data_IF_680391205189
#
_entry.id   IF_680391205189
#
_cell.length_a   1.000
_cell.length_b   1.000
_cell.length_c   1.000
_cell.angle_alpha   90.00
_cell.angle_beta   90.00
_cell.angle_gamma   90.00
#
_symmetry.space_group_name_H-M   'P 1'
#
loop_
_entity.id
_entity.type
_entity.pdbx_description
1 polymer ?
#
# COMPACT_ATOMS: atom_id res chain seq x y z
N UNK A 1 3.29 -5.70 -45.44
CA UNK A 1 4.00 -5.26 -44.43
C UNK A 1 3.38 -4.62 -43.19
N UNK A 2 3.23 -5.77 -41.90
CA UNK A 2 2.39 -5.89 -41.12
C UNK A 2 2.30 -4.69 -40.26
N UNK A 3 1.55 -3.68 -39.51
CA UNK A 3 1.54 -2.63 -39.08
C UNK A 3 1.72 -3.20 -37.60
N UNK A 4 3.16 -3.09 -36.69
CA UNK A 4 3.03 -3.92 -35.46
C UNK A 4 1.72 -2.80 -34.60
N UNK A 5 0.88 -3.60 -34.31
CA UNK A 5 0.01 -2.64 -33.19
C UNK A 5 0.68 -2.45 -32.04
N UNK A 6 1.68 -0.83 -31.79
CA UNK A 6 2.02 -0.75 -30.22
C UNK A 6 0.90 -0.62 -29.37
N UNK A 7 0.73 -2.13 -28.77
CA UNK A 7 0.05 -1.96 -27.65
C UNK A 7 0.38 -1.02 -26.40
N UNK A 8 -0.10 -0.12 -26.09
CA UNK A 8 -0.07 0.73 -25.15
C UNK A 8 0.30 0.08 -23.29
N UNK A 9 1.09 -0.03 -23.10
CA UNK A 9 1.54 -0.93 -22.18
C UNK A 9 0.54 -0.53 -20.86
N UNK A 10 -0.14 -1.10 -19.91
CA UNK A 10 -1.05 -0.95 -18.84
C UNK A 10 -0.10 -0.32 -17.75
N UNK A 11 -0.62 0.77 -17.27
CA UNK A 11 0.10 1.31 -15.72
C UNK A 11 -0.32 0.82 -14.33
N UNK A 12 0.36 0.33 -14.17
CA UNK A 12 -0.40 0.25 -12.62
C UNK A 12 0.47 1.25 -11.32
N UNK A 13 -0.25 1.57 -10.52
CA UNK A 13 0.26 1.95 -9.59
C UNK A 13 0.08 1.14 -8.28
N UNK A 14 0.84 1.36 -7.52
CA UNK A 14 1.20 0.67 -6.21
C UNK A 14 1.59 1.56 -4.94
N UNK A 15 0.51 1.31 -4.38
CA UNK A 15 0.42 2.52 -3.13
C UNK A 15 0.49 2.16 -1.80
N UNK A 16 1.38 2.13 -1.23
CA UNK A 16 1.64 1.74 0.23
C UNK A 16 2.18 1.67 1.38
N UNK A 17 2.26 0.66 2.22
CA UNK A 17 3.62 1.35 3.40
C UNK A 17 4.79 0.94 3.13
N UNK A 18 5.22 0.57 4.16
CA UNK A 18 6.53 -0.06 4.44
C UNK A 18 6.85 -1.19 3.64
N UNK A 19 5.70 -1.75 3.25
CA UNK A 19 5.63 -3.73 2.76
C UNK A 19 5.83 -3.41 1.40
N UNK A 20 5.69 -1.90 0.75
CA UNK A 20 5.26 -1.42 -0.38
C UNK A 20 6.97 -1.03 -0.77
N UNK A 21 7.42 -0.08 0.19
CA UNK A 21 8.78 0.39 0.27
C UNK A 21 9.79 -0.87 0.20
N UNK A 22 9.63 -2.00 0.88
CA UNK A 22 10.33 -3.17 1.03
C UNK A 22 11.23 -2.81 2.31
N UNK A 23 10.89 -2.41 3.05
CA UNK A 23 11.30 -2.56 4.26
C UNK A 23 11.21 -4.51 4.52
N UNK A 24 12.73 -4.49 5.34
CA UNK A 24 12.93 -6.20 6.38
C UNK A 24 12.80 -5.56 7.58
N UNK A 25 12.90 -6.92 8.58
CA UNK A 25 12.43 -7.01 10.28
C UNK A 25 13.72 -6.19 10.60
N UNK A 26 14.99 -5.66 10.10
CA UNK A 26 15.87 -4.66 10.94
C UNK A 26 15.18 -3.40 9.79
N UNK A 27 14.08 -3.06 9.83
CA UNK A 27 13.95 -1.94 9.53
C UNK A 27 14.76 -1.05 8.18
N UNK A 28 15.27 -2.12 7.48
CA UNK A 28 16.45 -1.47 6.20
C UNK A 28 15.28 -2.51 4.94
N UNK A 29 16.43 -1.55 3.83
CA UNK A 29 15.30 -1.78 2.96
C UNK A 29 15.92 -2.98 1.70
N UNK A 30 15.45 -3.71 1.76
CA UNK A 30 15.46 -5.67 1.37
C UNK A 30 16.19 -5.16 -0.57
N UNK A 31 17.28 -6.17 -1.01
CA UNK A 31 17.30 -5.81 -2.28
C UNK A 31 16.54 -5.58 -3.33
N UNK A 32 16.88 -4.52 -4.68
CA UNK A 32 15.75 -4.20 -5.25
C UNK A 32 15.08 -5.57 -6.22
N UNK A 33 15.91 -6.14 -6.18
CA UNK A 33 15.70 -7.38 -7.05
C UNK A 33 14.48 -8.62 -6.05
N UNK A 34 14.40 -8.29 -4.67
CA UNK A 34 13.39 -9.67 -3.90
C UNK A 34 12.35 -8.48 -3.65
N UNK A 35 12.37 -7.01 -3.45
CA UNK A 35 11.09 -6.83 -3.07
C UNK A 35 9.84 -7.28 -4.27
N UNK A 36 8.33 -7.69 -3.68
CA UNK A 36 7.89 -7.89 -3.99
C UNK A 36 7.12 -6.93 -5.45
N UNK A 37 7.11 -5.81 -5.22
CA UNK A 37 6.93 -5.11 -6.15
C UNK A 37 7.61 -4.59 -7.56
N UNK A 38 9.11 -4.97 -7.12
CA UNK A 38 9.71 -5.03 -8.43
C UNK A 38 9.70 -6.49 -9.02
N UNK A 39 9.54 -7.74 -8.40
CA UNK A 39 9.28 -9.02 -8.83
C UNK A 39 7.75 -8.52 -9.88
N UNK A 40 6.70 -8.28 -9.27
CA UNK A 40 5.55 -8.22 -10.19
C UNK A 40 5.53 -7.04 -11.56
N UNK A 41 6.74 -5.83 -11.07
CA UNK A 41 6.87 -5.45 -12.73
C UNK A 41 7.71 -6.17 -13.42
N UNK A 42 9.17 -7.33 -12.96
CA UNK A 42 9.26 -8.08 -13.97
C UNK A 42 8.62 -8.95 -14.63
N UNK A 43 7.66 -9.59 -14.20
CA UNK A 43 6.64 -10.43 -14.47
C UNK A 43 5.72 -9.77 -15.37
N UNK A 44 5.03 -8.54 -15.15
CA UNK A 44 4.51 -7.96 -16.36
C UNK A 44 4.80 -7.09 -17.36
N UNK A 45 7.01 -7.36 -17.18
CA UNK A 45 7.13 -6.81 -18.44
C UNK A 45 6.33 -6.98 -20.01
N UNK A 46 6.36 -5.92 -20.50
CA UNK A 46 5.99 -5.49 -22.00
C UNK A 46 4.35 -5.73 -21.99
N UNK A 47 3.91 -6.09 -20.54
CA UNK A 47 2.52 -5.77 -20.78
C UNK A 47 1.47 -5.09 -19.67
N UNK A 48 2.58 -4.22 -18.83
CA UNK A 48 2.54 -3.21 -17.74
C UNK A 48 3.46 -2.74 -17.31
N UNK A 49 3.14 -1.26 -16.92
CA UNK A 49 4.97 -0.57 -16.19
C UNK A 49 4.00 -0.53 -14.89
N UNK A 50 4.92 -0.69 -13.44
CA UNK A 50 4.64 -0.80 -12.25
C UNK A 50 5.18 0.59 -11.43
N UNK A 51 4.56 1.71 -11.02
CA UNK A 51 4.87 3.10 -10.16
C UNK A 51 4.27 2.24 -9.17
N UNK A 52 5.93 2.45 -7.71
CA UNK A 52 5.07 1.77 -6.75
C UNK A 52 5.71 3.34 -5.43
N UNK A 53 4.69 3.08 -4.94
CA UNK A 53 4.92 4.62 -4.34
C UNK A 53 4.72 4.06 -2.75
N UNK A 54 5.81 3.34 -1.76
CA UNK A 54 5.90 3.39 -0.42
C UNK A 54 6.41 3.81 0.45
N UNK A 55 5.83 4.22 1.44
CA UNK A 55 6.23 5.23 2.64
C UNK A 55 6.73 4.60 3.92
N UNK A 56 7.43 4.34 4.49
CA UNK A 56 7.62 3.47 6.10
C UNK A 56 6.70 3.99 6.77
N UNK A 57 5.64 3.61 7.43
CA UNK A 57 4.97 4.15 8.68
C UNK A 57 3.35 4.74 7.95
N UNK A 58 3.50 4.84 6.60
CA UNK A 58 2.27 5.37 6.25
C UNK A 58 1.29 4.99 6.80
N UNK A 59 0.02 4.96 7.28
CA UNK A 59 -1.51 4.83 7.65
C UNK A 59 -2.55 4.89 6.49
N UNK A 60 -3.20 4.01 6.58
CA UNK A 60 -4.24 4.35 5.59
C UNK A 60 -5.24 5.80 5.61
N UNK A 61 -5.83 6.48 6.68
CA UNK A 61 -6.25 7.46 6.67
C UNK A 61 -5.34 8.73 7.07
N UNK A 62 -5.84 9.97 7.56
CA UNK A 62 -5.90 11.15 7.65
C UNK A 62 -5.67 11.71 8.92
N UNK A 63 -5.26 10.72 10.17
CA UNK A 63 -5.12 10.84 11.26
C UNK A 63 -3.75 11.40 12.47
N UNK A 64 -2.25 11.34 11.59
CA UNK A 64 -1.62 11.34 11.67
C UNK A 64 -0.83 13.18 11.92
N UNK A 65 -1.31 13.69 12.90
CA UNK A 65 -0.97 15.13 13.45
C UNK A 65 0.39 15.32 13.59
N UNK A 66 1.19 14.73 14.08
CA UNK A 66 2.68 14.22 14.18
C UNK A 66 3.65 14.09 12.88
N UNK A 67 3.08 13.59 11.54
CA UNK A 67 3.86 13.17 10.71
C UNK A 67 2.72 13.16 9.68
N UNK A 68 2.12 14.01 9.18
CA UNK A 68 1.17 14.77 8.10
C UNK A 68 1.49 13.81 6.67
N UNK A 69 2.89 13.65 6.78
CA UNK A 69 3.38 13.02 4.99
C UNK A 69 2.94 12.05 5.38
N UNK A 70 3.16 11.02 6.14
CA UNK A 70 2.27 9.46 6.83
C UNK A 70 0.99 9.22 6.21
N UNK A 71 0.38 10.21 6.37
CA UNK A 71 -1.33 10.24 6.16
C UNK A 71 -1.08 9.42 4.62
N UNK A 72 -2.53 8.72 4.12
CA UNK A 72 -2.61 8.32 3.28
C UNK A 72 -3.02 8.92 2.33
N UNK A 73 -4.57 9.18 2.79
CA UNK A 73 -5.52 9.42 1.67
C UNK A 73 -4.80 11.00 1.20
N UNK A 74 -4.47 11.70 2.29
CA UNK A 74 -4.08 13.10 1.82
C UNK A 74 -3.25 12.80 0.37
N UNK A 75 -2.06 12.22 0.91
CA UNK A 75 -0.62 12.11 -0.17
C UNK A 75 -0.73 11.24 -0.93
N UNK A 76 -2.26 10.84 -1.24
CA UNK A 76 -2.43 9.52 -2.31
C UNK A 76 -2.75 10.69 -3.51
N UNK A 77 -3.30 11.69 -3.63
CA UNK A 77 -3.85 12.50 -4.73
C UNK A 77 -2.09 12.75 -5.36
N UNK A 78 -1.51 13.17 -4.94
CA UNK A 78 -0.35 13.60 -5.63
C UNK A 78 0.58 12.01 -5.37
N UNK A 79 0.29 10.81 -5.24
CA UNK A 79 0.63 9.56 -5.82
C UNK A 79 0.01 9.27 -7.34
N UNK A 80 -1.38 9.99 -8.05
CA UNK A 80 -1.97 9.59 -9.12
C UNK A 80 -1.45 10.88 -9.28
N UNK A 81 -1.17 11.97 -9.53
CA UNK A 81 -0.21 13.00 -10.62
C UNK A 81 0.86 12.25 -10.84
N UNK A 82 1.64 11.10 -10.81
CA UNK A 82 2.49 10.52 -11.39
C UNK A 82 2.34 10.22 -13.16
N UNK A 83 1.46 9.98 -13.10
CA UNK A 83 0.92 9.52 -14.61
C UNK A 83 -0.46 9.98 -14.96
N UNK A 84 -0.75 10.35 -16.32
CA UNK A 84 -1.59 11.56 -17.07
C UNK A 84 -2.93 10.13 -15.91
N UNK A 85 -2.73 8.86 -16.46
CA UNK A 85 -3.65 8.19 -15.83
C UNK A 85 -2.83 6.49 -15.84
N UNK A 86 -3.57 5.83 -14.66
CA UNK A 86 -3.74 4.62 -14.12
C UNK A 86 -4.38 3.47 -14.67
N UNK A 87 -4.06 2.12 -15.17
CA UNK A 87 -5.27 1.72 -15.39
C UNK A 87 -6.12 0.48 -14.11
N UNK A 88 -4.63 0.65 -13.44
CA UNK A 88 -5.39 -0.56 -12.04
C UNK A 88 -4.45 0.21 -10.98
N UNK A 89 -4.85 0.36 -9.82
CA UNK A 89 -4.12 0.79 -8.52
C UNK A 89 -4.51 -0.76 -7.57
N UNK A 90 -2.81 -0.53 -7.26
CA UNK A 90 -3.15 -1.37 -6.00
C UNK A 90 -3.16 -0.87 -4.28
N UNK A 91 -4.30 -0.89 -3.12
CA UNK A 91 -3.81 -0.40 -2.04
C UNK A 91 -3.12 -1.02 -1.28
N UNK A 92 -2.13 -1.19 -0.85
CA UNK A 92 -0.98 -2.23 0.42
C UNK A 92 -1.07 -1.12 1.56
N UNK A 93 -2.21 -1.40 2.61
CA UNK A 93 -2.08 -0.44 3.56
C UNK A 93 -3.02 -0.94 4.77
N UNK A 94 -3.07 -0.22 5.88
CA UNK A 94 -3.87 -0.42 7.10
C UNK A 94 -2.27 -1.18 7.99
N UNK A 95 -1.30 -1.48 7.70
CA UNK A 95 -0.33 -2.04 8.85
C UNK A 95 -0.06 -1.25 9.77
N UNK A 96 -0.16 -0.14 9.72
CA UNK A 96 0.44 0.65 10.38
C UNK A 96 -0.99 1.32 11.87
N UNK A 97 -2.31 0.97 10.95
CA UNK A 97 -3.62 1.42 11.53
C UNK A 97 -3.38 0.49 12.81
N UNK A 98 -2.98 -0.78 12.67
CA UNK A 98 -3.44 -1.94 13.43
C UNK A 98 -2.35 -1.49 14.56
N UNK A 99 -1.33 -0.04 14.84
CA UNK A 99 -0.26 -0.13 16.14
C UNK A 99 -1.54 0.33 17.34
N UNK A 100 -1.64 -0.43 18.27
CA UNK A 100 -2.24 0.25 19.35
C UNK A 100 -2.47 1.60 19.98
N UNK A 101 -1.16 2.48 19.73
CA UNK A 101 -0.95 3.95 19.91
C UNK A 101 -2.17 4.36 19.47
N UNK A 102 -2.92 4.16 18.46
CA UNK A 102 -3.59 5.00 18.03
C UNK A 102 -5.13 4.37 18.01
N UNK A 103 -5.20 3.56 18.77
CA UNK A 103 -6.34 3.04 18.79
C UNK A 103 -7.88 3.22 17.81
N UNK A 104 -7.09 2.11 16.84
CA UNK A 104 -8.25 2.68 15.91
C UNK A 104 -9.05 1.60 16.11
N UNK A 105 -10.45 1.62 15.45
CA UNK A 105 -10.82 0.15 15.36
C UNK A 105 -10.90 -0.45 13.77
N UNK A 106 -11.66 -1.82 13.79
CA UNK A 106 -11.27 -2.21 12.26
C UNK A 106 -12.76 -1.40 11.78
N UNK A 107 -13.41 -0.56 11.90
CA UNK A 107 -14.79 -0.24 11.11
C UNK A 107 -13.82 1.57 10.24
N UNK A 108 -13.26 2.00 11.56
CA UNK A 108 -12.30 2.87 11.53
C UNK A 108 -11.26 2.92 9.60
N UNK A 109 -10.85 1.75 9.84
CA UNK A 109 -9.36 1.31 8.97
C UNK A 109 -10.06 1.18 7.63
N UNK A 110 -11.25 0.14 7.71
CA UNK A 110 -11.83 -0.38 6.60
C UNK A 110 -12.62 1.23 5.82
N UNK A 111 -13.34 2.00 6.74
CA UNK A 111 -13.98 3.56 6.11
C UNK A 111 -12.74 4.02 5.26
N UNK A 112 -11.47 4.13 5.85
CA UNK A 112 -10.38 4.98 5.06
C UNK A 112 -10.20 4.47 3.89
N UNK A 113 -10.13 2.91 3.90
CA UNK A 113 -9.38 2.41 2.79
C UNK A 113 -10.53 2.22 1.68
N UNK A 114 -12.23 2.60 2.30
CA UNK A 114 -12.68 2.51 0.96
C UNK A 114 -12.80 4.04 0.39
N UNK A 115 -12.42 5.15 1.14
CA UNK A 115 -12.26 6.26 0.36
C UNK A 115 -11.16 6.14 -0.78
N UNK A 116 -10.09 4.71 -1.05
CA UNK A 116 -9.32 5.27 -2.11
C UNK A 116 -10.05 5.16 -2.96
N UNK A 117 -11.31 4.16 -3.25
CA UNK A 117 -12.17 4.26 -4.53
C UNK A 117 -12.72 5.58 -4.58
N UNK A 118 -13.13 6.05 -4.20
CA UNK A 118 -13.76 7.44 -4.18
C UNK A 118 -12.82 8.63 -5.08
N UNK A 119 -11.91 8.14 -4.29
CA UNK A 119 -10.93 9.11 -5.12
C UNK A 119 -9.97 8.75 -6.04
N UNK A 120 -10.24 7.45 -6.57
CA UNK A 120 -9.64 6.60 -7.49
C UNK A 120 -10.45 7.18 -8.80
N UNK A 121 -11.58 7.30 -8.56
CA UNK A 121 -12.88 7.47 -9.77
C UNK A 121 -13.09 6.22 -10.35
N UNK A 122 -12.83 6.00 -11.83
CA UNK A 122 -13.27 5.06 -12.56
C UNK A 122 -11.92 3.44 -12.58
N UNK A 123 -11.16 4.39 -11.99
CA UNK A 123 -9.75 3.36 -12.04
C UNK A 123 -10.33 2.45 -11.08
N UNK A 124 -10.11 0.68 -11.76
CA UNK A 124 -10.18 -0.40 -10.61
C UNK A 124 -9.18 -0.06 -9.74
N UNK A 125 -9.38 -0.67 -8.46
CA UNK A 125 -8.51 -1.07 -7.17
C UNK A 125 -8.48 -2.40 -6.62
N UNK A 126 -7.26 -3.03 -6.48
CA UNK A 126 -6.96 -4.54 -5.71
C UNK A 126 -6.65 -3.65 -4.22
N UNK A 127 -7.11 -4.28 -3.19
CA UNK A 127 -6.63 -4.05 -1.73
C UNK A 127 -5.81 -5.31 -1.74
N UNK A 128 -4.98 -4.75 -1.02
CA UNK A 128 -4.18 -5.72 -0.10
C UNK A 128 -4.27 -5.87 1.21
N UNK A 129 -4.70 -6.86 1.72
CA UNK A 129 -4.93 -6.64 3.33
C UNK A 129 -3.29 -6.88 4.18
N UNK A 130 -3.51 -6.14 5.46
CA UNK A 130 -1.82 -6.73 6.18
C UNK A 130 -1.66 -7.57 6.33
N UNK A 131 -0.38 -8.01 6.28
CA UNK A 131 0.00 -9.41 6.48
C UNK A 131 -0.55 -9.91 7.90
N UNK A 132 -0.47 -11.45 8.57
CA UNK A 132 -0.59 -12.05 9.48
C UNK A 132 0.44 -11.45 10.35
N UNK A 133 0.48 -11.00 11.70
CA UNK A 133 1.73 -10.30 12.20
C UNK A 133 2.23 -12.29 13.09
N UNK A 134 3.18 -11.80 13.05
CA UNK A 134 3.98 -13.06 14.06
C UNK A 134 4.13 -13.12 15.22
N UNK A 135 4.51 -14.44 15.49
CA UNK A 135 4.66 -13.93 17.78
C UNK A 135 6.04 -13.70 17.90
N UNK A 136 6.43 -13.12 17.06
CA UNK A 136 7.94 -12.87 17.42
C UNK A 136 7.62 -11.39 18.75
N UNK A 137 8.64 -11.56 19.63
CA UNK A 137 8.66 -10.36 20.57
C UNK A 137 9.01 -8.80 20.03
N UNK A 138 8.57 -8.21 19.04
CA UNK A 138 8.75 -7.37 18.65
C UNK A 138 7.98 -6.05 18.92
N UNK A 139 8.65 -5.66 20.42
CA UNK A 139 8.12 -5.12 21.43
C UNK A 139 7.83 -3.28 20.24
N UNK A 140 9.32 -3.36 19.59
CA UNK A 140 9.49 -2.35 19.06
C UNK A 140 8.12 -1.27 18.20
N UNK A 141 7.34 -2.36 17.89
CA UNK A 141 6.37 -1.61 17.13
C UNK A 141 5.10 -1.49 17.48
N UNK A 142 4.29 -1.58 18.38
CA UNK A 142 3.34 -1.45 19.13
C UNK A 142 2.42 -2.69 18.57
N UNK A 143 2.61 -3.54 18.13
CA UNK A 143 1.75 -4.61 17.31
C UNK A 143 2.10 -5.64 18.31
N UNK A 144 0.65 -6.60 18.50
CA UNK A 144 0.22 -7.32 19.80
C UNK A 144 -1.04 -8.16 19.08
N UNK A 145 -1.15 -9.29 20.27
CA UNK A 145 -2.29 -9.92 19.71
C UNK A 145 -3.32 -9.56 19.40
N UNK A 146 -3.80 -8.35 20.10
CA UNK A 146 -5.07 -7.38 19.85
C UNK A 146 -4.93 -6.85 18.54
N UNK A 147 -3.86 -6.35 17.89
CA UNK A 147 -3.50 -5.96 16.29
C UNK A 147 -4.18 -6.84 15.56
N UNK A 148 -3.39 -8.65 15.60
CA UNK A 148 -3.65 -9.13 14.96
C UNK A 148 -5.19 -10.14 14.93
N UNK A 149 -5.91 -9.96 16.25
CA UNK A 149 -7.55 -9.89 16.65
C UNK A 149 -8.39 -8.41 15.24
N UNK A 150 -7.62 -7.29 15.34
CA UNK A 150 -8.46 -6.50 14.86
C UNK A 150 -8.27 -6.85 13.16
N UNK A 151 -6.66 -7.35 12.87
CA UNK A 151 -6.55 -7.08 11.68
C UNK A 151 -7.85 -8.42 10.95
N UNK A 152 -8.11 -9.69 11.89
CA UNK A 152 -8.69 -10.63 11.69
C UNK A 152 -10.28 -10.26 11.60
N UNK A 153 -10.45 -9.06 12.04
CA UNK A 153 -12.26 -7.99 11.63
C UNK A 153 -11.93 -7.66 10.59
N UNK A 154 -11.05 -7.45 10.11
CA UNK A 154 -11.17 -6.53 8.39
C UNK A 154 -11.39 -7.29 7.22
N UNK A 155 -11.05 -8.36 7.22
CA UNK A 155 -11.40 -9.88 6.70
C UNK A 155 -12.86 -9.89 6.25
#
# INVERSE_FOLDING_TARGET
MSKKQTTIAKRILIYGDSNVWGANFASKRICYSDRWVNRLDRALRGRAQVTADGVRGRVAGDFRIDKPQKNGLSTFTTALQKADNFDLIIIALGTNDLQQRFARTPEDIVRDLLEYRNLAGETPIIYILPPCFGTSDNSGYEFTDASEQLRQKML
#
